data_IF_727894533333
#
_entry.id   IF_727894533333
#
_cell.length_a   1.000
_cell.length_b   1.000
_cell.length_c   1.000
_cell.angle_alpha   90.00
_cell.angle_beta   90.00
_cell.angle_gamma   90.00
#
_symmetry.space_group_name_H-M   'P 1'
#
loop_
_entity.id
_entity.type
_entity.pdbx_description
1 polymer ?
#
# COMPACT_ATOMS: atom_id res chain seq x y z
N UNK A 1 -28.82 5.53 -21.21
CA UNK A 1 -30.14 5.08 -20.53
C UNK A 1 -29.21 3.74 -19.88
N UNK A 2 -29.62 3.15 -18.93
CA UNK A 2 -28.98 1.86 -18.29
C UNK A 2 -30.40 0.50 -18.76
N UNK A 3 -29.76 -0.05 -18.79
CA UNK A 3 -30.71 -1.51 -19.79
C UNK A 3 -30.67 -2.09 -18.16
N UNK A 4 -31.55 -3.16 -18.79
CA UNK A 4 -32.09 -4.41 -17.61
C UNK A 4 -30.46 -5.43 -17.07
N UNK A 5 -29.55 -5.68 -17.44
CA UNK A 5 -28.16 -6.04 -17.79
C UNK A 5 -27.81 -5.28 -16.77
N UNK A 6 -27.60 -3.92 -16.53
CA UNK A 6 -27.13 -2.85 -15.77
C UNK A 6 -27.46 -3.01 -14.30
N UNK A 7 -28.59 -3.32 -14.01
CA UNK A 7 -29.10 -3.32 -13.03
C UNK A 7 -29.13 -4.63 -11.84
N UNK A 8 -29.12 -5.83 -12.82
CA UNK A 8 -27.88 -6.72 -12.53
C UNK A 8 -27.07 -6.84 -11.95
N UNK A 9 -25.94 -5.98 -12.89
CA UNK A 9 -24.64 -6.32 -12.16
C UNK A 9 -24.68 -4.76 -10.98
N UNK A 10 -25.22 -3.91 -11.06
CA UNK A 10 -25.12 -2.87 -10.02
C UNK A 10 -25.65 -3.83 -8.71
N UNK A 11 -26.67 -4.81 -8.82
CA UNK A 11 -26.83 -5.44 -7.52
C UNK A 11 -25.92 -6.37 -7.58
N UNK A 12 -25.25 -6.89 -8.20
CA UNK A 12 -24.45 -8.13 -7.41
C UNK A 12 -23.01 -6.88 -7.16
N UNK A 13 -22.88 -5.85 -7.50
CA UNK A 13 -21.47 -5.06 -7.42
C UNK A 13 -22.17 -4.02 -5.68
N UNK A 14 -23.51 -4.19 -5.25
CA UNK A 14 -24.14 -3.55 -3.75
C UNK A 14 -23.92 -2.50 -4.17
N UNK A 15 -24.04 -1.80 -5.91
CA UNK A 15 -23.88 -0.10 -6.00
C UNK A 15 -25.78 0.07 -6.26
N UNK A 16 -26.48 0.99 -5.83
CA UNK A 16 -27.77 0.98 -5.57
C UNK A 16 -27.74 2.41 -7.29
N UNK A 17 -28.63 2.03 -7.75
CA UNK A 17 -28.90 3.17 -9.03
C UNK A 17 -28.78 4.57 -8.84
N UNK A 18 -29.38 4.65 -7.50
CA UNK A 18 -29.39 6.32 -7.13
C UNK A 18 -27.68 6.88 -6.98
N UNK A 19 -27.02 5.73 -6.51
CA UNK A 19 -25.76 6.16 -6.20
C UNK A 19 -24.81 6.58 -7.38
N UNK A 20 -25.01 5.90 -9.23
CA UNK A 20 -24.73 5.88 -9.87
C UNK A 20 -24.98 7.09 -10.56
N UNK A 21 -26.21 7.65 -10.35
CA UNK A 21 -26.82 8.96 -11.20
C UNK A 21 -26.11 9.40 -10.21
N UNK A 22 -26.16 9.87 -9.10
CA UNK A 22 -25.18 10.90 -8.75
C UNK A 22 -23.80 11.04 -9.08
N UNK A 23 -23.18 9.87 -9.08
CA UNK A 23 -21.73 10.26 -9.64
C UNK A 23 -22.00 10.62 -11.07
N UNK A 24 -22.65 10.20 -11.66
CA UNK A 24 -22.46 10.96 -13.31
C UNK A 24 -22.75 12.42 -13.12
N UNK A 25 -23.97 12.78 -12.18
CA UNK A 25 -24.30 13.79 -11.93
C UNK A 25 -22.97 15.02 -11.55
N UNK A 26 -22.61 14.10 -10.67
CA UNK A 26 -21.42 14.99 -10.01
C UNK A 26 -20.57 15.00 -10.84
N UNK A 27 -20.05 14.64 -11.87
CA UNK A 27 -18.63 14.80 -13.32
C UNK A 27 -19.24 15.37 -14.18
N UNK A 28 -21.39 15.57 -14.83
CA UNK A 28 -21.36 16.74 -15.24
C UNK A 28 -21.73 18.31 -14.41
N UNK A 29 -21.64 17.82 -13.51
CA UNK A 29 -22.19 19.62 -12.45
C UNK A 29 -20.27 19.73 -12.44
N UNK A 30 -19.54 19.07 -12.20
CA UNK A 30 -18.21 19.39 -11.18
C UNK A 30 -18.48 19.30 -9.63
N UNK A 31 -17.16 19.33 -8.78
CA UNK A 31 -16.87 19.36 -7.78
C UNK A 31 -16.91 20.76 -7.12
N UNK A 32 -17.71 21.54 -6.26
CA UNK A 32 -17.29 22.44 -6.16
C UNK A 32 -15.78 22.52 -5.11
N UNK A 33 -14.96 23.79 -5.66
CA UNK A 33 -13.79 23.95 -4.96
C UNK A 33 -13.93 24.47 -3.52
N UNK A 34 -13.00 24.07 -2.93
CA UNK A 34 -12.69 24.00 -1.56
C UNK A 34 -12.65 25.32 -0.99
N UNK A 35 -13.13 26.27 -0.65
CA UNK A 35 -12.81 27.55 0.36
C UNK A 35 -11.49 27.55 1.34
N UNK A 36 -10.36 28.16 0.36
CA UNK A 36 -9.19 27.70 1.33
C UNK A 36 -9.29 29.47 1.51
N UNK A 37 -9.15 29.25 3.17
CA UNK A 37 -9.01 30.66 4.06
C UNK A 37 -8.12 31.09 4.36
N UNK A 38 -6.96 30.41 4.69
CA UNK A 38 -5.68 30.52 5.27
C UNK A 38 -4.74 29.47 5.01
N UNK A 39 -3.28 29.73 5.47
CA UNK A 39 -2.77 28.22 5.82
C UNK A 39 -3.08 27.98 7.44
N UNK A 40 -2.62 26.42 7.85
CA UNK A 40 -2.41 26.18 9.74
C UNK A 40 -1.40 26.88 10.19
N UNK A 41 -1.06 27.68 11.09
CA UNK A 41 0.10 27.91 11.63
C UNK A 41 0.13 27.53 12.66
N UNK A 42 1.18 27.87 13.82
CA UNK A 42 1.53 27.13 15.04
C UNK A 42 0.22 27.94 15.52
N UNK A 43 -0.82 27.46 16.39
CA UNK A 43 -1.68 28.23 17.64
C UNK A 43 -3.09 29.09 16.55
N UNK A 44 -3.01 28.03 14.85
CA UNK A 44 -4.16 28.42 14.76
C UNK A 44 -4.33 27.42 13.47
N UNK A 45 -4.65 26.06 13.68
CA UNK A 45 -4.66 24.78 13.51
C UNK A 45 -3.67 23.53 13.77
N UNK A 46 -2.50 24.50 14.23
CA UNK A 46 -1.25 23.70 14.07
C UNK A 46 -1.14 23.74 15.79
N UNK A 47 -0.95 22.30 16.98
CA UNK A 47 -0.75 22.50 17.99
C UNK A 47 0.74 22.25 18.25
N UNK A 48 1.73 23.17 19.17
CA UNK A 48 2.77 23.02 19.39
C UNK A 48 3.19 22.50 20.47
N UNK A 49 3.45 21.35 20.78
CA UNK A 49 3.76 20.51 22.28
C UNK A 49 5.22 21.21 22.69
N UNK A 50 5.14 21.44 23.61
CA UNK A 50 6.54 21.62 24.97
C UNK A 50 6.61 20.05 25.02
N UNK A 51 8.76 19.91 25.61
CA UNK A 51 8.76 18.65 25.52
C UNK A 51 7.85 17.43 26.97
N UNK A 52 7.76 18.82 27.87
CA UNK A 52 7.50 18.18 29.29
C UNK A 52 5.77 17.86 29.03
N UNK A 53 4.95 18.45 27.91
CA UNK A 53 3.41 18.34 27.50
C UNK A 53 3.63 16.75 26.95
N UNK A 54 4.62 16.57 25.97
CA UNK A 54 4.59 15.60 25.30
C UNK A 54 5.19 14.17 26.69
N UNK A 55 5.94 14.14 27.08
CA UNK A 55 6.10 13.04 28.19
C UNK A 55 5.04 13.02 28.94
N UNK A 56 3.87 13.91 29.18
CA UNK A 56 2.91 13.72 30.19
C UNK A 56 1.51 12.94 29.22
N UNK A 57 1.66 13.74 28.17
CA UNK A 57 1.21 12.76 27.27
C UNK A 57 1.10 11.48 26.85
N UNK A 58 2.05 11.20 27.05
CA UNK A 58 2.82 9.49 26.46
C UNK A 58 2.45 8.92 27.74
N UNK A 59 2.79 9.08 28.92
CA UNK A 59 2.43 8.35 29.76
C UNK A 59 0.79 8.41 30.21
N UNK A 60 0.14 9.41 30.30
CA UNK A 60 -1.26 9.15 29.96
C UNK A 60 -1.75 8.08 29.08
N UNK A 61 -0.98 8.23 27.85
CA UNK A 61 -1.43 7.18 26.94
C UNK A 61 -0.98 5.72 27.37
N UNK A 62 -0.05 5.38 28.25
CA UNK A 62 0.33 4.18 28.33
C UNK A 62 -0.73 4.17 29.50
N UNK A 63 -1.32 5.21 30.27
CA UNK A 63 -2.30 4.29 31.31
C UNK A 63 -3.69 4.37 30.68
N UNK A 64 -3.96 4.79 29.37
CA UNK A 64 -5.53 4.40 28.87
C UNK A 64 -5.75 3.24 28.68
N UNK A 65 -6.55 2.19 29.42
CA UNK A 65 -6.98 1.34 29.27
C UNK A 65 -7.87 0.88 28.11
N UNK A 66 -8.23 1.64 26.83
CA UNK A 66 -9.24 1.92 25.71
C UNK A 66 -8.79 0.82 24.88
N UNK A 67 -9.55 0.38 23.97
CA UNK A 67 -9.28 -0.54 22.93
C UNK A 67 -8.16 0.91 21.90
N UNK A 68 -7.43 -0.50 21.63
CA UNK A 68 -6.89 0.34 20.04
C UNK A 68 -6.71 -0.68 19.07
N UNK A 69 -6.80 0.04 17.83
CA UNK A 69 -6.13 -0.95 16.52
C UNK A 69 -5.62 -0.58 15.68
N UNK A 70 -4.90 -0.66 14.67
CA UNK A 70 -4.02 -0.09 13.71
C UNK A 70 -4.82 -0.47 12.36
N UNK A 71 -5.12 0.78 11.85
CA UNK A 71 -5.99 -0.10 10.70
C UNK A 71 -5.11 -0.22 9.23
N UNK A 72 -4.59 -0.31 8.15
CA UNK A 72 -3.78 -0.59 7.20
C UNK A 72 -4.74 -0.88 6.00
N UNK A 73 -4.49 0.63 5.29
CA UNK A 73 -4.59 0.15 3.82
C UNK A 73 -3.72 -0.63 2.90
N UNK A 74 -4.26 -1.44 2.53
CA UNK A 74 -3.29 -2.72 1.55
C UNK A 74 -3.99 -2.91 0.34
N UNK A 75 -4.95 -2.62 -0.19
CA UNK A 75 -5.75 -3.29 -1.28
C UNK A 75 -5.01 -3.01 -2.57
N UNK A 76 -3.89 -2.02 -2.51
CA UNK A 76 -3.09 -1.32 -4.10
C UNK A 76 -2.49 -2.15 -4.07
N UNK A 77 -1.94 -2.93 -5.58
CA UNK A 77 -1.30 -3.75 -6.52
C UNK A 77 0.21 -2.08 -6.52
N UNK A 78 1.15 -2.82 -6.24
CA UNK A 78 2.64 -1.84 -6.71
C UNK A 78 2.58 -1.85 -8.13
N UNK A 79 1.88 -1.62 -9.06
CA UNK A 79 2.31 -1.81 -10.49
C UNK A 79 2.51 -0.38 -11.06
N UNK A 80 1.93 0.53 -10.18
CA UNK A 80 2.52 2.17 -10.46
C UNK A 80 4.00 2.34 -10.09
N UNK A 81 4.65 1.47 -9.12
CA UNK A 81 5.80 1.67 -8.40
C UNK A 81 6.84 1.21 -9.44
N UNK A 82 6.37 -0.05 -10.53
CA UNK A 82 7.20 0.01 -10.97
C UNK A 82 6.89 0.47 -12.76
N UNK A 83 6.50 1.05 -13.03
CA UNK A 83 6.02 1.89 -14.52
C UNK A 83 7.11 2.22 -15.07
N UNK A 84 7.83 2.65 -14.48
CA UNK A 84 9.39 3.21 -15.51
C UNK A 84 10.26 1.67 -15.60
N UNK A 85 9.82 0.95 -14.65
CA UNK A 85 10.90 -0.08 -15.16
C UNK A 85 10.29 -1.30 -16.07
N UNK A 86 9.00 -1.46 -16.32
CA UNK A 86 7.75 -1.71 -17.60
C UNK A 86 8.25 -1.09 -18.85
N UNK A 87 8.02 0.13 -18.80
CA UNK A 87 8.63 1.63 -19.77
C UNK A 87 9.91 0.68 -20.24
N UNK A 88 11.07 0.72 -19.58
CA UNK A 88 12.29 0.45 -19.88
C UNK A 88 12.29 -1.22 -20.36
N UNK A 89 11.79 -1.98 -20.15
CA UNK A 89 11.43 -3.71 -20.66
C UNK A 89 11.28 -3.28 -22.20
N UNK A 90 9.91 -2.55 -22.63
CA UNK A 90 9.67 -2.21 -23.87
C UNK A 90 10.61 -1.60 -24.44
N UNK A 91 11.06 -0.59 -24.17
CA UNK A 91 11.99 0.29 -25.08
C UNK A 91 13.64 -0.14 -25.36
N UNK A 92 13.71 -0.50 -24.11
CA UNK A 92 15.45 -0.98 -23.93
C UNK A 92 15.57 -1.80 -25.42
N UNK A 93 15.37 -3.26 -25.71
CA UNK A 93 15.69 -4.10 -26.92
C UNK A 93 15.55 -3.24 -28.06
N UNK A 94 15.37 -1.40 -28.44
CA UNK A 94 15.23 -1.16 -29.47
C UNK A 94 16.41 -0.01 -29.39
N UNK A 95 15.98 0.86 -28.22
CA UNK A 95 16.64 1.79 -27.83
C UNK A 95 18.39 2.04 -27.24
N UNK A 96 18.18 0.34 -26.72
CA UNK A 96 19.54 0.45 -26.03
C UNK A 96 20.29 1.47 -24.92
N UNK A 97 21.41 1.27 -25.08
CA UNK A 97 21.96 3.10 -23.84
C UNK A 97 20.91 4.05 -23.92
N UNK A 98 20.42 4.31 -25.14
CA UNK A 98 19.23 5.30 -25.15
C UNK A 98 18.56 5.35 -23.68
N UNK A 99 18.45 4.60 -23.37
CA UNK A 99 17.83 4.21 -22.17
C UNK A 99 18.15 4.73 -20.81
N UNK A 100 18.95 5.15 -20.55
CA UNK A 100 20.08 5.35 -19.65
C UNK A 100 20.29 6.85 -19.82
N UNK A 101 20.28 7.69 -20.65
CA UNK A 101 20.59 9.32 -20.75
C UNK A 101 19.71 9.79 -19.65
N UNK A 102 18.95 9.50 -19.44
CA UNK A 102 18.50 10.25 -17.64
C UNK A 102 19.19 9.61 -16.36
N UNK A 103 19.57 10.29 -15.57
CA UNK A 103 20.85 10.47 -14.42
C UNK A 103 19.62 10.72 -13.36
N UNK A 104 18.44 11.08 -13.37
CA UNK A 104 18.09 11.89 -12.77
C UNK A 104 17.31 10.65 -11.23
N UNK A 105 17.50 11.28 -9.66
CA UNK A 105 16.78 10.05 -9.09
C UNK A 105 15.98 8.96 -9.28
N UNK A 106 14.53 8.90 -10.21
CA UNK A 106 14.04 8.35 -10.43
C UNK A 106 14.09 7.96 -11.99
N UNK A 107 15.27 7.82 -12.42
CA UNK A 107 15.92 7.08 -13.36
C UNK A 107 15.93 5.27 -13.08
N UNK A 108 15.61 4.62 -14.76
CA UNK A 108 16.09 3.23 -14.69
C UNK A 108 17.75 3.24 -14.63
N UNK A 109 18.71 4.14 -15.18
CA UNK A 109 20.15 4.07 -14.33
C UNK A 109 20.33 4.29 -12.81
N UNK A 110 19.88 4.92 -12.31
CA UNK A 110 19.92 5.36 -10.55
C UNK A 110 19.19 3.85 -10.51
N UNK A 111 18.06 3.22 -10.70
CA UNK A 111 17.71 1.84 -10.34
C UNK A 111 18.64 1.21 -10.26
N UNK A 112 19.70 0.65 -11.55
CA UNK A 112 20.26 0.06 -11.81
C UNK A 112 21.76 -0.04 -10.59
N UNK A 113 22.00 1.33 -10.84
CA UNK A 113 23.45 1.38 -10.20
C UNK A 113 23.75 1.39 -8.51
N UNK A 114 22.35 1.47 -8.22
CA UNK A 114 22.08 1.35 -6.81
C UNK A 114 21.40 -0.29 -6.63
N UNK A 115 20.90 -1.14 -7.82
CA UNK A 115 20.22 -2.31 -7.12
C UNK A 115 20.91 -3.40 -6.23
N UNK A 116 22.13 -3.38 -5.61
CA UNK A 116 22.63 -3.46 -4.37
C UNK A 116 22.16 -3.31 -3.27
N UNK A 117 21.75 -2.25 -3.30
CA UNK A 117 21.19 -1.43 -1.89
C UNK A 117 19.69 -1.60 -1.47
N UNK A 118 18.95 -1.98 -2.67
CA UNK A 118 17.57 -2.29 -2.16
C UNK A 118 17.82 -3.80 -1.49
N UNK A 119 16.34 -3.69 -0.44
CA UNK A 119 15.72 -4.34 0.34
C UNK A 119 15.55 -6.12 0.12
N UNK A 120 15.05 -6.10 -1.74
CA UNK A 120 15.47 -7.33 -2.15
C UNK A 120 16.25 -8.18 -2.90
N UNK A 121 17.20 -7.12 -2.97
CA UNK A 121 18.51 -7.73 -3.80
C UNK A 121 19.03 -8.69 -3.57
N UNK A 122 19.05 -9.44 -2.95
CA UNK A 122 19.53 -10.73 -2.10
C UNK A 122 18.68 -11.91 -2.48
N UNK A 123 17.67 -11.74 -2.42
CA UNK A 123 16.27 -12.39 -2.94
C UNK A 123 16.37 -12.13 -4.24
N UNK A 124 16.28 -11.53 -4.98
CA UNK A 124 16.58 -11.37 -6.29
C UNK A 124 17.50 -12.06 -7.03
N UNK A 125 19.02 -12.22 -6.38
CA UNK A 125 20.32 -12.94 -6.97
C UNK A 125 19.70 -13.86 -6.43
N UNK A 126 19.33 -14.70 -5.10
CA UNK A 126 19.25 -16.07 -5.20
C UNK A 126 18.02 -16.51 -6.33
N UNK A 127 17.08 -15.76 -6.68
CA UNK A 127 16.12 -16.58 -7.57
C UNK A 127 16.86 -16.53 -9.18
N UNK A 128 17.83 -15.56 -9.60
CA UNK A 128 18.69 -15.55 -10.58
C UNK A 128 19.64 -16.58 -10.32
N UNK A 129 19.93 -16.89 -9.66
CA UNK A 129 20.80 -18.21 -9.64
C UNK A 129 20.02 -19.60 -9.52
N UNK A 130 19.42 -19.27 -9.31
CA UNK A 130 17.74 -20.55 -8.73
C UNK A 130 17.89 -21.25 -10.42
N UNK A 131 17.66 -20.36 -11.41
CA UNK A 131 17.46 -19.86 -12.69
C UNK A 131 18.63 -20.12 -13.71
N UNK A 132 19.88 -20.34 -13.25
CA UNK A 132 21.18 -20.42 -13.23
C UNK A 132 21.91 -19.36 -14.17
N UNK A 133 21.38 -18.13 -13.55
CA UNK A 133 22.11 -17.21 -14.06
C UNK A 133 22.93 -16.76 -13.37
N UNK A 134 24.07 -15.65 -13.61
CA UNK A 134 24.91 -15.04 -13.01
C UNK A 134 24.66 -13.71 -12.75
N UNK A 135 24.31 -12.83 -11.73
CA UNK A 135 23.82 -11.41 -11.78
C UNK A 135 25.12 -10.75 -12.24
N UNK A 136 26.33 -11.08 -12.03
CA UNK A 136 27.59 -10.37 -12.59
C UNK A 136 27.42 -10.40 -13.87
N UNK A 137 27.55 -11.60 -14.62
CA UNK A 137 27.03 -12.09 -15.93
C UNK A 137 26.06 -11.17 -16.59
N UNK A 138 24.76 -11.49 -16.35
CA UNK A 138 24.03 -10.27 -16.95
C UNK A 138 24.35 -8.95 -16.84
N UNK A 139 24.83 -8.38 -16.02
CA UNK A 139 25.46 -6.84 -15.54
C UNK A 139 26.28 -6.63 -16.71
N UNK A 140 27.12 -7.55 -16.91
CA UNK A 140 28.08 -6.91 -18.04
C UNK A 140 28.13 -7.23 -19.09
N UNK A 141 27.43 -8.06 -19.46
CA UNK A 141 26.79 -8.65 -20.82
C UNK A 141 25.16 -7.63 -20.99
N UNK A 142 24.83 -6.90 -20.05
CA UNK A 142 23.89 -5.76 -20.36
C UNK A 142 22.84 -6.20 -20.46
N UNK A 143 22.51 -7.51 -20.16
CA UNK A 143 21.26 -8.04 -20.00
C UNK A 143 20.05 -7.69 -18.91
N UNK A 144 19.87 -6.36 -18.72
CA UNK A 144 19.09 -5.63 -17.99
C UNK A 144 17.51 -6.30 -18.11
N UNK A 145 16.94 -6.71 -19.20
CA UNK A 145 15.66 -7.81 -19.54
C UNK A 145 15.45 -9.29 -18.55
N UNK A 146 16.78 -9.74 -18.37
CA UNK A 146 16.29 -10.86 -17.81
C UNK A 146 16.37 -10.54 -16.58
N UNK A 147 17.39 -9.53 -15.99
CA UNK A 147 16.85 -9.42 -14.61
C UNK A 147 15.56 -8.55 -14.19
N UNK A 148 15.16 -8.10 -14.86
CA UNK A 148 13.67 -6.87 -14.60
C UNK A 148 12.59 -7.91 -14.63
N UNK A 149 12.60 -9.00 -15.72
CA UNK A 149 11.64 -10.25 -15.77
C UNK A 149 11.60 -11.10 -14.18
N UNK A 150 12.98 -11.27 -13.94
CA UNK A 150 13.31 -11.95 -12.62
C UNK A 150 12.76 -11.31 -11.38
N UNK A 151 12.27 -10.10 -11.73
CA UNK A 151 12.08 -9.05 -10.31
C UNK A 151 10.45 -9.02 -10.64
N UNK A 152 9.60 -8.19 -12.28
CA UNK A 152 8.69 -8.35 -11.95
C UNK A 152 7.80 -9.22 -12.68
N UNK A 153 7.85 -10.33 -13.38
CA UNK A 153 7.29 -11.52 -14.27
C UNK A 153 6.86 -11.99 -12.95
N UNK A 154 5.56 -13.21 -13.22
CA UNK A 154 5.01 -14.31 -12.52
C UNK A 154 6.62 -15.36 -12.54
N UNK A 155 5.98 -16.53 -12.00
CA UNK A 155 6.92 -17.41 -11.97
C UNK A 155 7.97 -17.30 -11.31
N UNK A 156 8.66 -16.20 -11.10
CA UNK A 156 9.80 -15.31 -10.44
C UNK A 156 9.56 -14.93 -8.92
N UNK A 157 9.97 -13.49 -8.58
CA UNK A 157 9.57 -12.29 -7.37
C UNK A 157 7.91 -12.01 -7.84
N UNK A 158 7.16 -11.97 -9.01
CA UNK A 158 6.23 -11.43 -9.01
C UNK A 158 6.37 -10.23 -8.71
N UNK A 159 7.57 -9.17 -8.69
CA UNK A 159 6.94 -8.13 -7.78
C UNK A 159 5.77 -7.12 -8.37
N UNK A 160 5.76 -6.96 -9.85
CA UNK A 160 4.91 -5.76 -10.62
C UNK A 160 3.55 -6.18 -10.07
N UNK A 161 2.87 -7.70 -9.98
CA UNK A 161 1.43 -7.94 -9.50
C UNK A 161 1.23 -8.40 -8.08
N UNK A 162 2.58 -7.92 -6.99
CA UNK A 162 2.44 -8.05 -5.30
C UNK A 162 1.60 -6.74 -5.01
N UNK A 163 0.76 -6.83 -4.03
CA UNK A 163 0.68 -5.88 -2.93
C UNK A 163 2.13 -5.26 -2.54
N UNK A 164 1.96 -4.06 -1.99
CA UNK A 164 3.09 -3.28 -1.41
C UNK A 164 3.47 -4.01 -0.37
N UNK A 165 2.23 -4.25 0.51
CA UNK A 165 2.61 -5.05 1.60
C UNK A 165 3.36 -5.99 1.68
N UNK A 166 3.49 -6.74 0.87
CA UNK A 166 4.48 -8.40 0.67
C UNK A 166 5.44 -8.08 0.08
N UNK A 167 6.05 -6.75 -0.94
CA UNK A 167 7.04 -5.90 -0.95
C UNK A 167 8.13 -5.60 0.01
N UNK A 168 9.19 -6.06 -0.15
CA UNK A 168 10.42 -5.53 0.88
C UNK A 168 10.82 -4.29 0.75
N UNK A 169 10.96 -3.25 2.00
CA UNK A 169 10.67 -1.97 2.09
C UNK A 169 12.04 -1.60 2.38
N UNK A 170 12.66 -2.26 3.53
CA UNK A 170 13.88 -1.91 4.46
C UNK A 170 14.76 -3.30 4.87
N UNK A 171 16.06 -2.72 4.54
CA UNK A 171 17.24 -3.89 5.00
C UNK A 171 17.99 -3.91 6.64
N UNK A 172 18.10 -4.85 8.00
CA UNK A 172 18.34 -4.46 8.43
C UNK A 172 19.85 -6.14 8.89
N UNK A 173 20.86 -5.46 9.56
CA UNK A 173 21.40 -6.88 9.85
C UNK A 173 20.89 -7.95 9.73
N UNK A 174 19.94 -8.70 10.64
CA UNK A 174 19.21 -9.52 10.58
C UNK A 174 18.16 -9.96 9.69
N UNK A 175 17.78 -9.27 8.68
CA UNK A 175 17.22 -9.35 7.64
C UNK A 175 15.99 -8.10 6.78
N UNK A 176 15.93 -8.63 5.49
CA UNK A 176 14.77 -7.56 4.77
C UNK A 176 13.55 -8.15 5.32
N UNK A 177 12.80 -6.51 5.38
CA UNK A 177 11.34 -6.83 5.96
C UNK A 177 10.49 -6.18 5.11
N UNK A 178 9.62 -6.51 4.72
CA UNK A 178 8.01 -6.31 3.89
C UNK A 178 7.68 -5.11 4.54
N UNK A 179 6.77 -4.45 4.02
CA UNK A 179 6.17 -3.37 4.30
C UNK A 179 4.69 -3.89 5.29
N UNK A 180 4.20 -4.99 5.23
CA UNK A 180 3.62 -5.61 6.31
C UNK A 180 4.39 -5.76 7.49
N UNK A 181 5.71 -6.55 7.56
CA UNK A 181 6.81 -6.85 8.45
C UNK A 181 6.84 -5.41 10.09
N UNK A 182 6.92 -3.77 9.19
CA UNK A 182 7.26 -3.14 9.45
C UNK A 182 6.01 -2.38 9.94
N UNK A 183 4.67 -2.78 9.46
CA UNK A 183 3.32 -2.59 10.49
C UNK A 183 3.27 -3.14 11.69
N UNK A 184 3.63 -4.44 11.73
CA UNK A 184 3.65 -5.21 13.10
C UNK A 184 4.59 -4.72 13.89
N UNK A 185 5.95 -4.29 13.43
CA UNK A 185 6.83 -3.70 14.41
C UNK A 185 6.47 -2.49 15.03
N UNK A 186 5.80 -1.23 14.12
CA UNK A 186 5.36 0.11 14.66
C UNK A 186 3.35 -0.77 15.65
N UNK A 187 3.01 -1.33 14.74
CA UNK A 187 1.95 -1.84 16.03
C UNK A 187 2.19 -2.17 17.29
N UNK A 188 3.27 -3.08 17.59
CA UNK A 188 4.10 -3.70 18.85
C UNK A 188 3.83 -2.25 19.62
N UNK A 189 4.75 -0.78 19.26
CA UNK A 189 5.25 -0.14 19.60
C UNK A 189 3.91 1.05 20.39
N UNK A 190 3.19 1.00 19.49
CA UNK A 190 1.48 1.97 19.92
C UNK A 190 0.86 1.48 19.89
N UNK A 191 0.31 0.22 19.47
CA UNK A 191 -1.13 0.08 19.36
C UNK A 191 -1.02 -1.31 20.42
N UNK A 192 -0.12 -1.30 21.03
CA UNK A 192 -0.27 -2.60 22.63
C UNK A 192 -1.19 -2.27 23.15
N UNK A 193 -1.73 -3.35 23.74
CA UNK A 193 -2.91 -2.44 24.90
C UNK A 193 -2.14 -2.98 26.08
N UNK A 194 -2.68 -3.07 27.14
CA UNK A 194 -2.06 -3.77 28.58
C UNK A 194 -1.77 -4.73 28.55
N UNK A 195 -2.73 -5.81 28.33
CA UNK A 195 -2.58 -7.08 28.37
C UNK A 195 -1.47 -8.49 27.32
N UNK A 196 -0.86 -7.23 26.57
CA UNK A 196 0.04 -7.41 25.42
C UNK A 196 -0.43 -8.21 24.15
N UNK A 197 -1.75 -7.70 23.82
CA UNK A 197 -2.39 -7.60 22.70
C UNK A 197 -2.08 -6.83 21.66
N UNK A 198 -2.40 -7.03 20.38
CA UNK A 198 -2.30 -5.76 19.17
C UNK A 198 -2.75 -6.11 18.23
N UNK A 199 -3.94 -5.82 17.90
CA UNK A 199 -5.28 -5.41 16.79
C UNK A 199 -4.48 -4.85 15.45
N UNK A 200 -3.99 -5.50 14.65
CA UNK A 200 -4.30 -5.09 13.33
C UNK A 200 -5.51 -5.09 12.68
N UNK A 201 -5.84 -4.57 11.67
CA UNK A 201 -6.84 -4.66 10.78
C UNK A 201 -6.57 -4.44 9.12
N UNK A 202 -6.26 -5.09 8.40
CA UNK A 202 -5.55 -4.36 6.76
C UNK A 202 -6.77 -4.59 5.85
N UNK A 203 -7.08 -3.78 5.11
CA UNK A 203 -7.75 -3.76 3.92
C UNK A 203 -6.64 -4.26 2.40
N UNK A 204 -7.65 -5.64 2.22
CA UNK A 204 -6.89 -6.37 1.11
C UNK A 204 -7.69 -6.66 -0.18
N UNK A 205 -7.21 -6.63 -1.51
CA UNK A 205 -7.47 -7.57 -2.49
C UNK A 205 -8.25 -8.66 -2.20
N UNK A 206 -9.14 -9.35 -2.83
CA UNK A 206 -9.33 -10.62 -2.60
C UNK A 206 -8.40 -11.74 -2.89
N UNK A 207 -7.62 -11.03 -4.18
CA UNK A 207 -6.47 -11.78 -4.83
C UNK A 207 -5.13 -12.09 -3.74
N UNK A 208 -4.65 -11.19 -3.32
CA UNK A 208 -4.23 -10.75 -2.67
C UNK A 208 -3.82 -11.09 -0.59
N UNK A 209 -4.99 -11.70 -0.49
CA UNK A 209 -5.83 -12.11 1.25
C UNK A 209 -4.64 -13.49 1.14
N UNK A 210 -4.61 -14.07 0.37
CA UNK A 210 -3.79 -15.58 0.50
C UNK A 210 -2.40 -14.76 0.59
N UNK A 211 -1.98 -14.32 0.33
CA UNK A 211 -0.18 -13.66 0.08
C UNK A 211 0.06 -13.18 1.19
N UNK A 212 -1.15 -12.43 2.04
CA UNK A 212 -0.83 -11.51 3.71
C UNK A 212 -1.13 -12.65 4.68
N UNK A 213 -1.76 -13.94 4.39
CA UNK A 213 -2.45 -14.90 5.74
C UNK A 213 -1.18 -15.88 5.76
N UNK A 214 -0.14 -16.25 4.34
CA UNK A 214 0.71 -16.50 4.81
C UNK A 214 2.02 -15.97 5.07
N UNK A 215 2.38 -14.50 4.01
CA UNK A 215 3.36 -14.29 5.13
C UNK A 215 3.36 -14.45 6.80
N UNK A 216 1.77 -13.45 6.89
CA UNK A 216 1.39 -13.30 9.00
C UNK A 216 2.02 -14.81 9.66
N UNK A 217 1.47 -15.80 8.98
CA UNK A 217 1.56 -17.02 9.61
C UNK A 217 3.13 -17.69 9.65
N UNK A 218 4.11 -16.88 8.73
CA UNK A 218 5.80 -17.28 8.73
C UNK A 218 5.91 -16.19 9.36
N UNK A 219 5.87 -14.85 9.44
CA UNK A 219 6.65 -13.71 10.52
C UNK A 219 5.74 -13.91 11.62
N UNK A 220 4.64 -14.13 12.23
CA UNK A 220 4.15 -13.79 12.90
C UNK A 220 4.67 -14.33 14.51
N UNK A 221 4.99 -15.42 14.71
CA UNK A 221 6.13 -16.09 15.68
C UNK A 221 7.17 -15.47 16.33
N UNK A 222 8.37 -15.12 15.38
CA UNK A 222 9.39 -14.29 15.51
C UNK A 222 8.96 -13.13 16.10
N UNK A 223 7.68 -12.13 15.25
CA UNK A 223 7.53 -10.78 16.22
C UNK A 223 7.30 -10.87 17.28
N UNK A 224 5.85 -11.79 17.40
CA UNK A 224 5.28 -12.47 19.02
C UNK A 224 6.76 -12.53 19.63
N UNK A 225 7.66 -13.12 19.69
CA UNK A 225 8.45 -13.20 20.64
C UNK A 225 9.56 -12.21 20.74
N UNK A 226 9.77 -11.22 19.93
CA UNK A 226 10.47 -10.51 19.92
C UNK A 226 9.86 -9.15 20.44
N UNK A 227 8.83 -9.13 20.71
CA UNK A 227 8.14 -7.63 21.42
C UNK A 227 6.92 -8.29 22.55
N UNK A 228 6.94 -9.60 23.07
CA UNK A 228 6.60 -9.77 24.05
C UNK A 228 4.98 -9.35 24.07
N UNK A 229 4.46 -9.97 22.67
CA UNK A 229 2.72 -9.40 22.35
C UNK A 229 2.68 -10.72 21.23
N UNK A 230 0.93 -10.32 21.45
CA UNK A 230 0.06 -11.40 21.05
C UNK A 230 -0.52 -10.79 19.81
N UNK A 231 -0.19 -10.85 18.26
CA UNK A 231 -0.76 -9.94 17.31
C UNK A 231 -2.32 -10.67 16.59
N UNK A 232 -3.31 -9.56 17.04
CA UNK A 232 -4.64 -9.97 16.54
C UNK A 232 -4.94 -9.72 14.62
N UNK A 233 -4.65 -10.62 13.81
CA UNK A 233 -4.67 -9.54 12.31
C UNK A 233 -6.20 -10.18 11.91
N UNK A 234 -6.89 -9.23 11.47
CA UNK A 234 -7.94 -9.03 10.59
C UNK A 234 -7.87 -8.51 9.40
N UNK A 235 -8.97 -9.00 8.34
CA UNK A 235 -8.62 -8.73 7.24
C UNK A 235 -10.17 -8.18 6.74
N UNK A 236 -10.20 -7.46 5.88
CA UNK A 236 -11.20 -6.81 5.11
C UNK A 236 -11.13 -6.72 3.55
N UNK A 237 -11.76 -6.58 3.05
CA UNK A 237 -12.34 -6.50 1.30
C UNK A 237 -12.60 -5.33 1.16
N UNK A 238 -11.91 -4.39 0.32
CA UNK A 238 -12.72 -2.89 -0.44
C UNK A 238 -13.61 -3.58 -0.70
N UNK A 239 -14.82 -3.13 -0.47
CA UNK A 239 -16.56 -3.70 -0.75
C UNK A 239 -16.52 -2.62 -2.11
N UNK A 240 -17.05 -3.57 -3.41
CA UNK A 240 -17.34 -2.97 -4.62
C UNK A 240 -18.70 -2.02 -4.72
N UNK A 241 -19.38 -1.74 -3.75
CA UNK A 241 -20.71 -1.09 -3.59
C UNK A 241 -19.97 0.27 -3.66
N UNK A 242 -18.91 0.90 -3.48
CA UNK A 242 -18.08 1.86 -3.29
C UNK A 242 -17.38 2.21 -4.59
N UNK A 243 -17.39 1.29 -5.93
CA UNK A 243 -16.86 1.73 -6.95
C UNK A 243 -17.60 2.67 -7.46
N UNK A 244 -16.37 3.44 -8.45
CA UNK A 244 -17.27 4.79 -9.23
C UNK A 244 -17.31 3.83 -10.31
N UNK A 245 -18.71 4.79 -11.26
CA UNK A 245 -18.87 4.47 -12.97
C UNK A 245 -17.62 4.90 -13.60
N UNK A 246 -16.99 4.48 -14.06
CA UNK A 246 -16.20 5.26 -15.70
C UNK A 246 -17.04 5.52 -16.61
N UNK A 247 -16.78 7.61 -17.29
CA UNK A 247 -17.50 7.72 -18.04
C UNK A 247 -16.55 8.19 -19.03
N UNK A 248 -17.16 8.21 -20.42
CA UNK A 248 -16.34 8.99 -20.96
C UNK A 248 -16.51 10.61 -21.29
N UNK A 249 -15.93 11.19 -22.44
CA UNK A 249 -15.49 12.34 -22.40
C UNK A 249 -17.03 13.15 -22.60
N UNK A 250 -18.35 12.67 -22.31
CA UNK A 250 -19.35 13.29 -22.64
C UNK A 250 -19.96 12.71 -21.19
N UNK A 251 -19.33 12.50 -20.31
CA UNK A 251 -20.05 12.28 -18.96
C UNK A 251 -21.13 10.63 -19.42
N UNK A 252 -20.94 9.95 -20.32
CA UNK A 252 -21.57 8.81 -20.75
C UNK A 252 -21.35 6.97 -20.17
N UNK A 253 -21.98 7.19 -19.60
CA UNK A 253 -21.41 5.68 -18.75
C UNK A 253 -20.48 4.91 -20.08
N UNK A 254 -18.86 4.41 -19.71
CA UNK A 254 -18.08 3.42 -20.04
C UNK A 254 -18.22 2.20 -20.17
N UNK A 255 -18.51 1.11 -21.14
CA UNK A 255 -18.63 -0.32 -21.48
C UNK A 255 -18.04 -0.98 -21.81
N UNK A 256 -17.39 -1.78 -21.89
CA UNK A 256 -16.72 -2.85 -22.51
C UNK A 256 -17.59 -3.49 -23.94
N UNK A 257 -16.24 -4.08 -24.52
CA UNK A 257 -16.63 -4.74 -26.04
C UNK A 257 -17.89 -5.71 -25.84
N UNK A 258 -18.40 -5.89 -24.69
CA UNK A 258 -19.32 -6.82 -24.32
C UNK A 258 -20.69 -6.45 -23.81
N UNK A 259 -20.46 -4.91 -23.47
CA UNK A 259 -22.16 -4.17 -23.31
C UNK A 259 -21.61 -4.02 -21.57
N UNK A 260 -20.91 -4.61 -20.71
CA UNK A 260 -21.11 -4.23 -19.66
C UNK A 260 -20.54 -2.94 -18.79
N UNK A 261 -20.67 -2.50 -18.04
CA UNK A 261 -20.94 -1.16 -17.49
C UNK A 261 -19.28 -1.32 -16.68
N UNK A 262 -18.32 -0.47 -16.82
CA UNK A 262 -16.91 -0.47 -16.26
C UNK A 262 -16.98 0.23 -15.27
N UNK A 263 -16.85 -0.17 -13.96
CA UNK A 263 -16.31 0.61 -12.70
C UNK A 263 -15.04 0.19 -12.68
N UNK A 264 -14.77 1.65 -11.60
CA UNK A 264 -12.81 1.76 -11.02
C UNK A 264 -13.15 1.93 -9.56
N UNK A 265 -12.21 1.21 -8.70
CA UNK A 265 -12.63 1.00 -7.31
C UNK A 265 -12.61 2.93 -7.06
N UNK A 266 -13.64 2.93 -6.09
CA UNK A 266 -13.67 4.42 -5.45
C UNK A 266 -12.37 4.38 -4.81
N UNK A 267 -12.02 6.02 -4.27
CA UNK A 267 -10.67 6.37 -3.75
C UNK A 267 -10.93 6.10 -2.70
N UNK A 268 -10.39 7.16 -1.44
CA UNK A 268 -10.71 7.37 0.21
C UNK A 268 -12.14 6.81 0.48
N UNK A 269 -13.03 7.20 -0.37
CA UNK A 269 -15.02 6.99 -0.11
C UNK A 269 -14.65 4.97 0.84
N UNK A 270 -14.08 4.48 -0.14
CA UNK A 270 -14.06 2.83 0.50
C UNK A 270 -13.42 2.69 1.43
N UNK A 271 -12.48 3.46 2.48
CA UNK A 271 -11.86 3.60 3.53
C UNK A 271 -12.90 3.69 4.78
N UNK A 272 -14.12 4.52 4.52
CA UNK A 272 -14.86 5.18 5.73
C UNK A 272 -16.11 3.88 5.65
N UNK A 273 -16.54 3.23 5.28
CA UNK A 273 -17.05 1.95 5.23
C UNK A 273 -16.41 1.22 6.05
N UNK A 274 -15.07 0.92 6.01
CA UNK A 274 -14.42 0.26 6.68
C UNK A 274 -14.00 0.07 7.74
N UNK A 275 -13.88 1.75 8.31
CA UNK A 275 -13.70 2.18 9.40
C UNK A 275 -14.92 2.27 10.26
N UNK A 276 -15.91 2.16 9.58
CA UNK A 276 -17.12 2.22 10.15
C UNK A 276 -17.76 0.95 11.02
N UNK A 277 -16.98 0.11 10.37
CA UNK A 277 -17.32 -1.43 10.88
C UNK A 277 -15.81 -2.02 12.11
N UNK A 278 -15.17 -0.79 12.40
CA UNK A 278 -13.82 -0.87 13.18
C UNK A 278 -14.45 -0.14 15.07
N UNK A 279 -14.98 -1.19 15.45
CA UNK A 279 -15.04 -0.96 16.94
C UNK A 279 -14.11 -0.53 18.02
N UNK A 280 -13.23 0.51 17.98
CA UNK A 280 -12.33 0.66 18.71
C UNK A 280 -12.20 2.06 19.63
N UNK A 281 -11.41 2.48 20.46
CA UNK A 281 -11.56 3.39 21.22
C UNK A 281 -10.44 4.79 20.06
N UNK A 282 -9.29 3.91 20.02
CA UNK A 282 -8.54 4.78 19.30
C UNK A 282 -8.41 3.74 18.11
N UNK A 283 -8.21 4.37 16.92
CA UNK A 283 -7.98 3.88 15.42
C UNK A 283 -6.48 4.21 14.95
N UNK A 284 -5.62 3.23 14.74
CA UNK A 284 -4.10 4.11 14.13
C UNK A 284 -4.44 3.32 12.60
N UNK A 285 -4.75 4.63 11.94
CA UNK A 285 -4.86 4.47 9.97
C UNK A 285 -3.09 5.17 9.98
N UNK A 286 -2.71 4.24 9.15
CA UNK A 286 -1.56 4.42 8.17
C UNK A 286 -1.50 3.45 6.81
N UNK A 287 -1.10 4.06 5.26
CA UNK A 287 -1.28 3.69 4.66
C UNK A 287 0.03 2.85 4.87
N UNK A 288 0.04 1.53 3.87
CA UNK A 288 1.10 0.16 3.76
C UNK A 288 2.58 0.42 3.46
N UNK A 289 2.47 1.04 2.46
CA UNK A 289 3.82 1.89 2.39
C UNK A 289 4.34 3.34 2.82
N UNK A 290 3.75 3.96 4.13
CA UNK A 290 3.83 4.80 4.75
C UNK A 290 4.99 4.57 5.79
N UNK A 291 6.10 3.49 5.74
CA UNK A 291 6.46 3.11 6.62
C UNK A 291 8.22 3.54 6.51
N UNK A 292 8.82 3.11 7.67
CA UNK A 292 10.41 4.22 7.76
C UNK A 292 10.98 3.18 8.88
N UNK A 293 12.55 3.36 8.33
CA UNK A 293 13.64 2.43 9.07
C UNK A 293 13.76 2.37 10.54
N UNK A 294 13.89 1.37 11.05
CA UNK A 294 13.95 1.37 12.53
C UNK A 294 14.83 2.59 13.75
N UNK A 295 15.78 3.06 12.30
CA UNK A 295 16.38 4.30 13.25
C UNK A 295 15.45 5.21 13.06
N UNK A 296 14.48 5.80 11.96
CA UNK A 296 13.39 7.28 12.14
C UNK A 296 12.16 6.59 13.14
N UNK A 297 11.69 5.39 13.35
CA UNK A 297 10.72 4.67 13.89
C UNK A 297 10.35 5.11 15.35
N UNK A 298 11.45 6.03 16.37
CA UNK A 298 11.30 6.54 17.45
C UNK A 298 10.33 7.85 17.15
N UNK A 299 10.63 8.52 16.51
CA UNK A 299 10.12 10.13 16.21
C UNK A 299 8.59 9.84 15.69
N UNK A 300 8.16 8.86 15.39
CA UNK A 300 7.00 8.17 14.44
C UNK A 300 6.54 7.47 15.42
N UNK A 301 6.70 6.88 16.33
CA UNK A 301 6.15 6.22 17.47
C UNK A 301 5.45 7.27 18.33
N UNK A 302 6.32 8.51 19.42
CA UNK A 302 6.20 9.40 19.77
C UNK A 302 5.54 9.90 19.47
N UNK A 303 5.25 10.53 18.29
CA UNK A 303 3.76 11.35 18.04
C UNK A 303 2.59 10.48 17.74
N UNK A 304 2.62 9.17 17.79
CA UNK A 304 1.60 8.29 17.60
C UNK A 304 0.98 7.99 18.90
N UNK A 305 1.49 8.18 19.67
CA UNK A 305 1.45 7.98 21.89
C UNK A 305 0.84 9.50 21.92
#
# INVERSE_FOLDING_TARGET
MFLDKDFEQLRKLGISKEDVENQVHNFEKGFPFLDIVKPALVGDGIIRLECSEVDDLVDLFKSYEGSRIKFVPASGAATRMFKHLYEFLDDYPTKGDECFIDKGFNSTWNFFENLNKFAFYSTLRKELESNKYSFEALIQEKDYVTILKALLEPYTLNYGNLPKGLIKFHNYPEGSRTAFEEHLTEGAQYARMLNNDVFLHLTVSPEHRNGFEKLANKVLPSYQETYGVKFHINYSEQKSSTDTIAVDEYNKPFRNADGSLVFRPGGHGALLENLNDIDSDIVFIKNIDNVVPDVIKPQTVLYKK
#
